data_IF_186641916487
#
_entry.id   IF_186641916487
#
_cell.length_a   1.000
_cell.length_b   1.000
_cell.length_c   1.000
_cell.angle_alpha   90.00
_cell.angle_beta   90.00
_cell.angle_gamma   90.00
#
_symmetry.space_group_name_H-M   'P 1'
#
loop_
_entity.id
_entity.type
_entity.pdbx_description
1 polymer ?
#
# COMPACT_ATOMS: atom_id res chain seq x y z
N UNK A 1 3.94 7.10 -18.36
CA UNK A 1 4.27 7.02 -17.25
C UNK A 1 5.50 6.44 -17.26
N UNK A 2 6.62 7.08 -16.21
CA UNK A 2 7.68 6.38 -15.92
C UNK A 2 7.88 5.11 -15.28
N UNK A 3 8.44 4.07 -15.49
CA UNK A 3 9.09 3.13 -14.46
C UNK A 3 10.25 2.81 -14.10
N UNK A 4 10.41 3.15 -12.66
CA UNK A 4 11.75 2.82 -12.32
C UNK A 4 12.60 1.78 -12.52
N UNK A 5 14.07 1.88 -13.06
CA UNK A 5 14.65 0.58 -14.13
C UNK A 5 15.13 -0.23 -12.94
N UNK A 6 14.52 -0.27 -11.37
CA UNK A 6 15.23 -1.33 -10.21
C UNK A 6 13.86 -2.27 -10.31
N UNK A 7 12.28 -1.43 -11.19
CA UNK A 7 10.98 -2.78 -10.95
C UNK A 7 11.34 -3.79 -11.28
N UNK A 8 11.89 -4.05 -12.96
CA UNK A 8 11.78 -5.25 -13.56
C UNK A 8 12.92 -6.54 -12.28
N UNK A 9 13.80 -5.95 -12.43
CA UNK A 9 15.47 -6.74 -11.72
C UNK A 9 14.76 -7.24 -9.75
N UNK A 10 13.17 -6.36 -9.52
CA UNK A 10 12.96 -7.10 -7.72
C UNK A 10 11.79 -8.04 -7.54
N UNK A 11 11.99 -8.71 -7.52
CA UNK A 11 11.60 -10.41 -6.63
C UNK A 11 10.61 -9.63 -4.96
N UNK A 12 9.15 -9.78 -5.09
CA UNK A 12 9.13 -9.28 -3.95
C UNK A 12 7.67 -10.53 -3.31
N UNK A 13 7.78 -10.88 -1.99
CA UNK A 13 6.93 -11.68 -1.32
C UNK A 13 6.19 -11.05 -0.12
N UNK A 14 5.06 -10.20 0.35
CA UNK A 14 4.86 -9.88 1.43
C UNK A 14 5.14 -11.27 2.58
N UNK A 15 6.02 -10.70 4.02
CA UNK A 15 5.90 -11.69 4.63
C UNK A 15 5.48 -10.68 6.34
N UNK A 16 4.36 -10.86 6.34
CA UNK A 16 3.69 -10.44 7.65
C UNK A 16 3.82 -11.11 9.02
N UNK A 17 4.26 -11.97 8.58
CA UNK A 17 4.79 -12.96 9.76
C UNK A 17 5.66 -12.55 10.45
N UNK A 18 6.67 -12.13 10.12
CA UNK A 18 8.28 -11.32 10.04
C UNK A 18 8.05 -10.06 10.35
N UNK A 19 7.96 -9.66 9.11
CA UNK A 19 7.56 -8.21 9.42
C UNK A 19 6.29 -7.34 10.21
N UNK A 20 5.98 -7.96 10.68
CA UNK A 20 4.79 -7.76 11.62
C UNK A 20 3.69 -6.12 11.56
N UNK A 21 3.56 -6.08 9.80
CA UNK A 21 2.98 -5.00 9.10
C UNK A 21 3.52 -3.66 9.56
N UNK A 22 4.57 -3.64 9.49
CA UNK A 22 5.44 -2.32 9.75
C UNK A 22 5.14 -1.46 8.64
N UNK A 23 4.79 -1.77 7.67
CA UNK A 23 4.35 -0.44 6.29
C UNK A 23 3.13 0.05 6.74
N UNK A 24 2.66 -0.70 7.95
CA UNK A 24 0.95 0.60 8.69
C UNK A 24 1.62 1.13 9.69
N UNK A 25 3.01 1.26 10.18
CA UNK A 25 3.28 1.52 11.44
C UNK A 25 4.72 2.18 11.22
N UNK A 26 5.05 2.95 10.55
CA UNK A 26 6.08 3.91 9.99
C UNK A 26 6.05 5.05 10.89
N UNK A 27 7.21 5.29 12.07
CA UNK A 27 7.89 6.49 12.13
C UNK A 27 7.34 7.56 11.54
N UNK A 28 6.67 8.58 11.87
CA UNK A 28 6.47 9.56 10.72
C UNK A 28 5.04 10.29 11.29
N UNK A 29 4.58 12.23 11.27
CA UNK A 29 3.52 12.72 11.56
C UNK A 29 3.00 12.62 10.26
N UNK A 30 3.21 11.78 9.07
CA UNK A 30 1.93 11.97 7.98
C UNK A 30 1.85 10.39 8.07
N UNK A 31 0.94 9.62 7.40
CA UNK A 31 0.54 8.38 6.94
C UNK A 31 0.74 8.11 5.71
N UNK A 32 -0.26 7.36 4.90
CA UNK A 32 -0.20 6.55 3.51
C UNK A 32 -0.76 8.18 2.75
N UNK A 33 -0.21 8.57 1.50
CA UNK A 33 -0.85 9.45 0.63
C UNK A 33 -1.73 8.84 0.20
N UNK A 34 -2.75 9.93 -0.04
CA UNK A 34 -4.48 9.39 -0.57
C UNK A 34 -4.80 10.23 -1.61
N UNK A 35 -5.36 9.77 -2.90
CA UNK A 35 -6.06 10.36 -3.75
C UNK A 35 -7.10 11.08 -3.13
N UNK A 36 -7.71 12.48 -3.92
CA UNK A 36 -8.92 13.30 -3.68
C UNK A 36 -10.22 12.50 -3.42
N UNK A 37 -10.54 11.56 -4.52
CA UNK A 37 -11.75 10.95 -4.54
C UNK A 37 -11.67 9.43 -3.83
N UNK A 38 -9.94 9.20 -3.11
CA UNK A 38 -10.18 7.90 -1.77
C UNK A 38 -11.08 8.78 -0.53
N UNK A 39 -11.48 10.17 -0.47
CA UNK A 39 -11.87 10.84 0.61
C UNK A 39 -13.09 10.27 1.05
N UNK A 40 -13.49 10.34 0.04
CA UNK A 40 -15.21 9.98 -0.02
C UNK A 40 -15.08 8.51 0.38
N UNK A 41 -14.57 7.44 -0.17
CA UNK A 41 -14.94 6.32 0.23
C UNK A 41 -14.17 5.55 1.32
N UNK A 42 -12.69 6.83 1.94
CA UNK A 42 -12.50 6.88 3.50
C UNK A 42 -13.79 6.69 4.48
N UNK A 43 -14.84 8.17 4.35
CA UNK A 43 -15.98 8.73 5.21
C UNK A 43 -16.96 7.34 5.02
N UNK A 44 -17.11 7.00 3.83
CA UNK A 44 -17.98 6.12 3.62
C UNK A 44 -17.86 4.65 4.12
N UNK A 45 -17.20 4.13 4.38
CA UNK A 45 -16.20 3.06 5.25
C UNK A 45 -16.40 2.96 6.39
N UNK A 46 -15.84 3.91 6.81
CA UNK A 46 -15.46 4.02 8.08
C UNK A 46 -16.51 4.08 9.39
N UNK A 47 -17.90 4.40 9.03
CA UNK A 47 -18.97 3.52 9.90
C UNK A 47 -18.76 2.04 10.09
N UNK A 48 -18.05 1.22 9.26
CA UNK A 48 -18.20 -0.27 9.35
C UNK A 48 -16.89 -0.27 9.88
N UNK A 49 -16.00 0.37 9.75
CA UNK A 49 -14.44 0.08 10.50
C UNK A 49 -14.10 0.31 11.23
N UNK A 50 -14.92 1.00 12.15
CA UNK A 50 -14.70 1.62 13.35
C UNK A 50 -14.98 0.84 14.58
N UNK A 51 -15.64 -0.49 14.13
CA UNK A 51 -15.13 -1.70 14.97
C UNK A 51 -14.10 -2.67 15.33
N UNK A 52 -13.31 -2.15 14.10
CA UNK A 52 -12.04 -3.05 14.28
C UNK A 52 -10.91 -2.18 15.01
N UNK A 53 -11.53 -0.33 15.24
CA UNK A 53 -10.25 0.16 15.71
C UNK A 53 -10.24 0.02 17.41
N UNK A 54 -8.86 0.57 17.90
CA UNK A 54 -8.79 0.71 19.58
C UNK A 54 -9.74 1.93 19.98
N UNK A 55 -9.99 2.17 21.11
CA UNK A 55 -10.24 3.11 21.35
C UNK A 55 -9.42 4.19 21.42
N UNK A 56 -8.17 4.61 21.31
CA UNK A 56 -6.96 5.37 20.91
C UNK A 56 -7.03 6.05 19.61
N UNK A 57 -7.46 4.82 18.66
CA UNK A 57 -7.58 5.09 17.17
C UNK A 57 -9.10 5.95 17.01
N UNK A 58 -9.79 5.28 17.41
CA UNK A 58 -11.19 5.87 17.63
C UNK A 58 -11.30 7.83 18.24
N UNK A 59 -10.26 7.92 19.11
CA UNK A 59 -10.40 8.70 19.78
C UNK A 59 -9.60 10.12 19.18
N UNK A 60 -8.75 9.67 18.39
CA UNK A 60 -7.98 10.10 17.49
C UNK A 60 -8.24 11.08 16.32
N UNK A 61 -9.29 9.79 15.50
CA UNK A 61 -10.17 10.29 14.18
C UNK A 61 -10.82 11.49 15.42
N UNK A 62 -11.76 11.52 16.14
CA UNK A 62 -12.30 12.39 16.69
C UNK A 62 -12.02 13.31 16.92
N UNK A 63 -10.97 13.57 17.41
CA UNK A 63 -10.23 14.88 18.33
C UNK A 63 -9.89 15.78 16.41
N UNK A 64 -9.08 14.88 15.79
CA UNK A 64 -8.47 15.45 14.85
C UNK A 64 -9.50 14.95 13.16
N UNK A 65 -8.98 14.00 12.64
CA UNK A 65 -10.31 13.43 11.54
C UNK A 65 -9.49 12.01 10.89
N UNK A 66 -9.80 11.58 10.48
CA UNK A 66 -9.66 10.42 9.25
C UNK A 66 -8.08 10.54 8.05
N UNK A 67 -8.24 11.97 8.30
CA UNK A 67 -6.83 12.34 7.03
C UNK A 67 -6.06 13.43 7.50
N UNK A 68 -5.34 14.25 6.86
CA UNK A 68 -4.77 15.37 6.68
C UNK A 68 -4.08 15.73 5.62
N UNK A 69 -4.37 17.17 5.28
CA UNK A 69 -3.49 17.52 3.77
C UNK A 69 -4.41 18.50 2.91
N UNK A 70 -4.51 18.66 1.81
CA UNK A 70 -5.23 19.79 1.30
C UNK A 70 -4.85 18.92 -0.03
N UNK A 71 -5.88 19.30 -1.25
CA UNK A 71 -6.29 18.96 -2.38
C UNK A 71 -4.74 18.37 -2.97
N UNK A 72 -4.77 17.28 -3.69
CA UNK A 72 -3.59 16.93 -3.84
C UNK A 72 -2.64 16.23 -2.95
N UNK A 73 -2.44 16.34 -1.84
CA UNK A 73 -1.67 16.51 -0.81
C UNK A 73 -2.29 15.63 0.47
N UNK A 74 -3.23 14.86 0.06
CA UNK A 74 -3.59 14.20 1.19
C UNK A 74 -3.19 13.45 1.73
N UNK A 75 -2.91 12.59 3.04
CA UNK A 75 -2.79 11.44 3.64
C UNK A 75 -3.16 11.10 4.91
N UNK A 76 -3.30 9.53 5.25
CA UNK A 76 -3.49 9.42 6.52
C UNK A 76 -3.71 9.71 7.28
N UNK A 77 -3.96 9.98 8.65
CA UNK A 77 -3.88 10.56 10.06
C UNK A 77 -3.01 9.32 10.60
N UNK A 78 -2.09 9.80 11.42
CA UNK A 78 -1.29 9.19 12.60
C UNK A 78 -1.55 9.53 14.17
N UNK A 79 -1.38 7.97 14.87
CA UNK A 79 -2.06 7.95 16.34
C UNK A 79 -0.07 8.10 16.56
N UNK A 80 -0.25 8.86 17.80
CA UNK A 80 1.24 8.48 18.18
C UNK A 80 2.71 8.79 17.19
N UNK A 81 2.57 9.42 16.47
CA UNK A 81 3.22 9.97 15.28
C UNK A 81 3.90 9.01 14.56
N UNK A 82 3.31 7.87 14.73
CA UNK A 82 3.91 6.57 14.14
C UNK A 82 2.40 5.44 13.65
N UNK A 83 1.78 5.27 14.12
CA UNK A 83 0.68 4.31 13.32
C UNK A 83 -0.53 5.01 12.35
N UNK A 84 -0.93 4.05 11.28
CA UNK A 84 -2.04 4.59 10.29
C UNK A 84 -3.19 4.80 11.77
N UNK A 85 -4.11 5.93 11.35
CA UNK A 85 -5.09 5.79 12.23
C UNK A 85 -6.35 4.68 11.73
N UNK A 86 -6.10 3.72 10.86
CA UNK A 86 -7.12 2.63 10.28
C UNK A 86 -6.29 1.13 10.84
N UNK A 87 -4.99 1.52 11.57
CA UNK A 87 -4.90 0.30 11.69
C UNK A 87 -5.24 -0.51 13.18
N UNK A 88 -5.36 -1.90 12.86
CA UNK A 88 -5.80 -2.82 14.15
C UNK A 88 -4.44 -3.70 14.04
N UNK A 89 -4.38 -4.66 15.02
CA UNK A 89 -3.86 -5.28 15.38
C UNK A 89 -4.17 -6.96 15.65
N UNK A 90 -4.05 -8.10 15.20
CA UNK A 90 -3.86 -8.90 15.01
C UNK A 90 -3.32 -9.99 15.77
N UNK A 91 -2.94 -10.63 17.13
CA UNK A 91 -1.81 -11.43 17.63
C UNK A 91 -0.35 -11.21 17.44
N UNK A 92 -0.59 -9.46 17.81
CA UNK A 92 0.93 -8.90 17.33
C UNK A 92 0.98 -7.92 16.21
N UNK A 93 0.26 -8.26 14.72
CA UNK A 93 0.64 -8.23 13.35
C UNK A 93 -0.39 -7.18 12.98
N UNK A 94 0.56 -5.76 12.88
CA UNK A 94 -0.41 -4.50 12.24
C UNK A 94 -1.18 -4.81 11.41
N UNK A 95 -2.51 -4.77 10.72
CA UNK A 95 -3.40 -5.13 9.45
C UNK A 95 -4.06 -3.58 8.93
N UNK A 96 -4.28 -3.63 8.36
CA UNK A 96 -5.56 -2.11 7.75
C UNK A 96 -6.74 -2.85 7.97
N UNK A 97 -7.67 -2.07 8.39
CA UNK A 97 -8.92 -2.34 9.27
C UNK A 97 -10.05 -1.93 8.00
N UNK A 98 -9.45 -1.58 6.44
CA UNK A 98 -10.25 -1.37 5.37
C UNK A 98 -10.11 -2.55 4.82
N UNK A 99 -8.58 -3.45 4.69
CA UNK A 99 -8.92 -4.27 4.01
C UNK A 99 -9.19 -5.35 4.68
N UNK A 100 -9.09 -5.45 5.84
CA UNK A 100 -9.95 -6.49 6.81
C UNK A 100 -11.15 -6.64 6.13
N UNK A 101 -12.50 -5.28 5.97
CA UNK A 101 -13.30 -5.47 6.09
C UNK A 101 -13.66 -5.76 5.09
N UNK A 102 -13.06 -5.28 3.59
CA UNK A 102 -12.93 -5.49 2.88
C UNK A 102 -12.73 -7.33 1.97
N UNK A 103 -12.19 -7.85 2.92
CA UNK A 103 -12.27 -9.17 2.68
C UNK A 103 -13.14 -10.01 3.34
N UNK A 104 -14.03 -8.87 4.48
CA UNK A 104 -14.77 -9.84 4.90
C UNK A 104 -16.26 -9.35 4.60
N UNK A 105 -16.26 -8.67 3.13
CA UNK A 105 -16.92 -8.22 2.41
C UNK A 105 -17.71 -7.76 2.99
N UNK A 106 -17.91 -6.79 3.92
CA UNK A 106 -18.12 -5.40 4.94
C UNK A 106 -18.39 -4.64 3.98
N UNK A 107 -17.62 -4.05 3.52
CA UNK A 107 -17.33 -2.89 2.50
C UNK A 107 -16.91 -3.34 0.71
N UNK A 108 -17.50 -2.39 -0.07
CA UNK A 108 -17.15 -2.83 -1.63
C UNK A 108 -15.52 -1.53 -2.11
N UNK A 109 -15.15 -0.77 -0.94
CA UNK A 109 -13.99 -0.34 -1.32
C UNK A 109 -12.49 -0.76 -0.34
N UNK A 110 -11.64 -1.54 -0.88
CA UNK A 110 -10.22 -2.41 -0.59
C UNK A 110 -9.70 -1.42 0.79
N UNK A 111 -8.48 -0.60 -0.01
CA UNK A 111 -8.26 0.10 0.98
C UNK A 111 -7.36 0.92 0.05
N UNK A 112 -6.70 2.26 0.76
CA UNK A 112 -5.78 3.20 -0.62
C UNK A 112 -5.07 2.44 -1.55
N UNK A 113 -4.86 3.37 -2.28
CA UNK A 113 -4.41 2.95 -3.81
C UNK A 113 -2.66 2.82 -3.23
N UNK A 114 -2.68 3.78 -2.68
CA UNK A 114 -0.79 3.97 -2.41
C UNK A 114 -0.38 2.61 -0.93
N UNK A 115 -1.20 2.24 -0.38
CA UNK A 115 -1.23 1.02 0.41
C UNK A 115 -1.61 0.01 -0.26
N UNK A 116 -1.79 -0.56 -1.14
CA UNK A 116 -2.46 -1.34 -2.00
C UNK A 116 -1.19 -1.51 -2.94
N UNK A 117 -0.67 -0.60 -3.89
CA UNK A 117 0.34 -0.30 -4.71
C UNK A 117 2.20 -1.11 -3.84
N UNK A 118 2.12 -0.75 -2.73
CA UNK A 118 3.07 -0.74 -1.29
C UNK A 118 3.99 -1.88 -2.19
N UNK A 119 5.13 -2.17 -2.56
CA UNK A 119 6.27 -1.34 -2.01
C UNK A 119 6.52 -0.76 -3.16
N UNK A 120 5.68 -0.22 -4.52
CA UNK A 120 5.78 0.50 -5.43
C UNK A 120 4.92 2.00 -4.52
N UNK A 121 5.45 3.01 -5.31
CA UNK A 121 4.99 4.59 -5.08
C UNK A 121 4.51 5.29 -6.43
N UNK A 122 3.89 6.16 -6.60
CA UNK A 122 3.55 7.01 -7.68
C UNK A 122 4.01 8.17 -7.38
N UNK A 123 4.72 8.89 -7.64
CA UNK A 123 5.14 10.11 -7.65
C UNK A 123 3.96 10.54 -9.13
N UNK A 124 3.16 11.50 -8.64
CA UNK A 124 1.85 12.12 -9.66
C UNK A 124 2.33 13.26 -10.26
N UNK A 125 3.64 13.19 -10.46
CA UNK A 125 4.15 14.59 -11.81
C UNK A 125 3.37 14.23 -13.34
N UNK A 126 3.84 15.30 -14.30
CA UNK A 126 3.92 14.68 -15.74
C UNK A 126 5.26 14.39 -15.70
N UNK A 127 5.68 13.40 -16.70
CA UNK A 127 4.47 11.99 -16.44
C UNK A 127 4.73 11.54 -14.90
N UNK A 128 3.42 10.84 -15.04
CA UNK A 128 3.50 10.03 -13.73
C UNK A 128 4.79 8.92 -13.66
N UNK A 129 5.55 8.94 -12.13
CA UNK A 129 6.73 8.19 -12.35
C UNK A 129 6.36 6.40 -11.03
N UNK A 130 6.56 5.74 -11.64
CA UNK A 130 6.47 4.61 -10.70
C UNK A 130 7.55 3.77 -10.36
N UNK A 131 7.87 4.04 -8.55
CA UNK A 131 9.33 3.37 -8.39
C UNK A 131 9.03 2.49 -7.02
N UNK A 132 10.19 2.11 -6.82
CA UNK A 132 10.36 1.36 -5.98
C UNK A 132 10.30 1.67 -4.62
N UNK A 133 9.63 1.68 -3.34
CA UNK A 133 10.37 2.08 -2.10
C UNK A 133 11.03 0.98 -1.59
N UNK A 134 12.39 0.54 -1.45
CA UNK A 134 13.40 0.16 -0.64
C UNK A 134 13.31 0.64 0.97
N UNK A 135 12.32 -0.20 1.83
CA UNK A 135 12.52 -0.40 2.90
C UNK A 135 13.55 -1.53 4.22
N UNK A 136 14.27 -1.13 4.77
CA UNK A 136 14.95 -2.05 5.76
C UNK A 136 14.05 -3.48 6.18
N UNK A 137 12.90 -2.41 6.46
CA UNK A 137 11.78 -3.48 7.14
C UNK A 137 10.69 -4.36 6.17
N UNK A 138 11.19 -4.51 5.32
CA UNK A 138 10.78 -5.34 4.45
C UNK A 138 11.74 -6.15 3.36
N UNK A 139 13.13 -6.45 3.58
CA UNK A 139 14.21 -7.36 3.91
C UNK A 139 13.12 -8.96 3.89
N UNK A 140 12.88 -9.00 4.67
CA UNK A 140 11.84 -10.64 4.57
C UNK A 140 11.16 -10.78 3.95
N UNK A 141 10.49 -9.74 2.93
CA UNK A 141 9.38 -9.90 1.67
C UNK A 141 10.41 -9.98 0.41
N UNK A 142 11.62 -9.17 0.36
CA UNK A 142 12.50 -10.06 -0.79
C UNK A 142 12.97 -10.55 -0.54
N UNK A 143 13.18 -10.95 0.59
CA UNK A 143 13.81 -12.92 0.76
C UNK A 143 12.85 -13.89 0.28
N UNK A 144 12.24 -13.74 0.82
CA UNK A 144 10.94 -14.70 0.26
C UNK A 144 10.05 -14.40 -1.04
N UNK A 145 10.09 -13.36 -1.72
CA UNK A 145 10.39 -13.13 -3.18
C UNK A 145 11.50 -13.96 -4.32
N UNK A 146 12.54 -13.67 -3.58
CA UNK A 146 13.67 -14.30 -3.98
C UNK A 146 13.90 -15.99 -3.84
N UNK A 147 13.38 -16.22 -3.03
CA UNK A 147 13.25 -18.13 -2.34
C UNK A 147 11.83 -18.29 -3.68
N UNK A 148 10.60 -17.93 -3.55
CA UNK A 148 9.58 -18.27 -4.32
C UNK A 148 9.75 -17.88 -5.65
N UNK A 149 10.65 -17.07 -6.26
CA UNK A 149 10.31 -16.63 -7.57
C UNK A 149 9.73 -15.64 -8.12
N UNK A 150 9.13 -15.19 -6.97
CA UNK A 150 8.04 -14.12 -7.02
C UNK A 150 8.73 -12.65 -7.74
N UNK A 151 8.34 -12.37 -8.84
CA UNK A 151 8.79 -10.54 -9.26
C UNK A 151 7.68 -9.32 -8.80
N UNK A 152 7.93 -9.00 -8.05
CA UNK A 152 7.19 -7.42 -7.77
C UNK A 152 6.37 -7.00 -8.48
N UNK A 153 6.61 -7.31 -9.64
CA UNK A 153 5.09 -7.19 -10.62
C UNK A 153 4.25 -7.53 -10.80
N UNK A 154 4.32 -9.48 -10.03
CA UNK A 154 3.38 -10.49 -10.51
C UNK A 154 3.31 -10.26 -9.15
N UNK A 155 3.30 -10.20 -7.93
CA UNK A 155 2.64 -9.59 -6.61
C UNK A 155 1.81 -8.48 -6.32
N UNK A 156 2.41 -7.75 -6.93
CA UNK A 156 1.34 -6.34 -7.44
C UNK A 156 0.27 -6.58 -8.14
N UNK A 157 -0.02 -7.48 -9.06
CA UNK A 157 -1.12 -7.70 -10.03
C UNK A 157 -2.47 -7.03 -9.75
N UNK A 158 -2.85 -7.91 -8.57
CA UNK A 158 -4.55 -7.18 -8.09
C UNK A 158 -4.81 -5.77 -7.85
N UNK A 159 -3.02 -4.83 -7.54
CA UNK A 159 -2.92 -3.55 -6.89
C UNK A 159 -3.10 -2.63 -8.69
N UNK A 160 -1.91 -3.20 -9.38
CA UNK A 160 -1.88 -2.68 -10.67
C UNK A 160 -2.74 -2.64 -11.33
N UNK A 161 -3.67 -3.53 -11.47
CA UNK A 161 -4.71 -3.70 -12.27
C UNK A 161 -5.82 -3.17 -11.45
N UNK A 162 -6.02 -2.80 -10.46
CA UNK A 162 -6.86 -1.91 -9.84
C UNK A 162 -6.74 -0.51 -10.18
N UNK A 163 -4.93 -0.33 -10.20
CA UNK A 163 -4.73 1.58 -10.49
C UNK A 163 -4.90 1.52 -12.03
N UNK A 164 -4.24 0.82 -12.83
CA UNK A 164 -4.22 1.17 -14.38
C UNK A 164 -4.77 0.24 -15.13
N UNK A 165 -5.68 -0.43 -14.73
CA UNK A 165 -6.32 -1.90 -15.77
C UNK A 165 -5.54 -2.47 -16.36
N UNK A 166 -6.12 -3.78 -16.83
CA UNK A 166 -5.49 -5.19 -17.22
C UNK A 166 -4.49 -4.54 -18.24
N UNK A 167 -5.37 -4.04 -19.60
CA UNK A 167 -4.03 -3.53 -20.19
C UNK A 167 -3.00 -2.89 -20.16
N UNK A 168 -3.01 -2.05 -19.43
CA UNK A 168 -1.72 -1.35 -18.88
C UNK A 168 -0.70 -2.64 -18.33
N UNK A 169 -1.55 -3.25 -17.08
CA UNK A 169 -0.63 -4.31 -16.05
C UNK A 169 0.24 -5.15 -17.00
N UNK A 170 -0.22 -5.94 -18.25
CA UNK A 170 0.06 -6.74 -19.39
C UNK A 170 0.96 -5.87 -20.05
N UNK A 171 0.96 -4.95 -20.67
CA UNK A 171 2.51 -4.24 -21.31
C UNK A 171 3.79 -3.48 -20.11
N UNK A 172 3.08 -3.33 -18.69
CA UNK A 172 4.34 -3.54 -17.89
C UNK A 172 4.86 -4.84 -17.66
N UNK A 173 4.08 -6.23 -17.54
CA UNK A 173 4.62 -7.56 -17.18
C UNK A 173 5.52 -7.74 -18.45
N UNK A 174 4.93 -7.80 -19.68
CA UNK A 174 5.59 -7.44 -20.81
C UNK A 174 7.33 -6.36 -21.45
N UNK A 175 7.09 -6.25 -20.78
CA UNK A 175 8.05 -4.74 -20.36
C UNK A 175 9.10 -5.46 -19.77
N UNK A 176 8.98 -5.81 -17.96
CA UNK A 176 9.38 -6.44 -17.54
C UNK A 176 10.24 -7.52 -17.64
N UNK A 177 9.61 -8.62 -18.33
CA UNK A 177 10.13 -10.03 -18.77
C UNK A 177 11.02 -9.42 -20.17
N UNK A 178 10.95 -8.94 -20.70
CA UNK A 178 12.59 -8.14 -22.10
C UNK A 178 13.05 -7.50 -21.55
N UNK A 179 13.19 -6.87 -20.21
CA UNK A 179 14.39 -6.30 -19.34
C UNK A 179 15.37 -7.43 -18.63
N UNK A 180 14.54 -8.20 -18.24
CA UNK A 180 15.18 -9.93 -17.14
C UNK A 180 16.28 -10.48 -18.91
N UNK A 181 15.28 -10.23 -19.42
CA UNK A 181 15.90 -11.62 -20.61
C UNK A 181 17.28 -11.06 -21.31
N UNK A 182 17.11 -9.69 -21.40
CA UNK A 182 18.66 -8.72 -21.80
C UNK A 182 19.89 -8.62 -20.84
N UNK A 183 19.27 -8.74 -19.27
CA UNK A 183 20.01 -8.65 -18.44
C UNK A 183 21.16 -10.28 -18.38
N UNK A 184 20.47 -11.53 -18.91
CA UNK A 184 21.07 -12.89 -19.00
C UNK A 184 21.91 -13.30 -19.70
N UNK A 185 22.39 -12.29 -20.45
CA UNK A 185 23.38 -12.67 -22.39
C UNK A 185 24.43 -11.62 -21.43
#
# INVERSE_FOLDING_TARGET
MLIDDAIPGIKFACDLGKCKGACCTIPGHRGAPLLDEELEEIQKAYPVVRKYLSYRHRDTIEERTMFQGRPGDYTTQVVDGQACVFVTFEEGVAKCAFEKAYLNNEIGWRKPISCHLFPIRADRGLPVRLRYEQMQLCQPATELGEREGISLVEFLRAALVRAYGDTWYNELLAYCQRKQSQTTT
#
